data_IF_882820059485
#
_entry.id   IF_882820059485
#
_cell.length_a   1.000
_cell.length_b   1.000
_cell.length_c   1.000
_cell.angle_alpha   90.00
_cell.angle_beta   90.00
_cell.angle_gamma   90.00
#
_symmetry.space_group_name_H-M   'P 1'
#
loop_
_entity.id
_entity.type
_entity.pdbx_description
1 polymer ?
#
# COMPACT_ATOMS: atom_id res chain seq x y z
N UNK A 1 29.16 16.13 18.89
CA UNK A 1 27.60 15.69 18.48
C UNK A 1 28.12 14.93 16.89
N UNK A 2 27.93 13.94 16.69
CA UNK A 2 28.10 13.21 15.20
C UNK A 2 27.27 13.24 14.54
N UNK A 3 27.45 14.29 13.43
CA UNK A 3 26.41 14.61 12.60
C UNK A 3 26.40 13.44 11.43
N UNK A 4 25.99 12.91 11.53
CA UNK A 4 25.41 11.42 10.05
C UNK A 4 24.39 11.16 9.86
N UNK A 5 24.40 11.19 8.48
CA UNK A 5 22.84 10.66 7.74
C UNK A 5 23.52 9.87 6.64
N UNK A 6 22.54 8.05 6.68
CA UNK A 6 22.83 7.43 6.48
C UNK A 6 24.26 6.68 6.87
N UNK A 7 24.42 6.95 8.01
CA UNK A 7 26.20 6.36 7.74
C UNK A 7 27.31 7.00 7.27
N UNK A 8 26.76 8.24 6.43
CA UNK A 8 27.93 9.01 6.14
C UNK A 8 27.76 10.36 7.16
N UNK A 9 29.05 10.86 7.00
CA UNK A 9 29.01 12.25 7.84
C UNK A 9 29.22 13.31 6.90
N UNK A 10 28.15 14.25 8.13
CA UNK A 10 27.23 15.26 7.05
C UNK A 10 28.50 16.73 7.94
N UNK A 11 28.89 17.31 6.45
CA UNK A 11 29.18 18.28 6.23
C UNK A 11 28.93 19.72 6.51
N UNK A 12 29.62 20.78 6.94
CA UNK A 12 29.13 22.11 7.21
C UNK A 12 28.87 22.46 5.95
N UNK A 13 29.07 22.10 5.30
CA UNK A 13 28.66 22.89 3.52
C UNK A 13 27.74 22.52 3.01
N UNK A 14 27.12 21.10 3.66
CA UNK A 14 25.96 20.69 3.69
C UNK A 14 24.86 21.26 4.27
N UNK A 15 24.71 21.30 5.54
CA UNK A 15 24.20 21.82 6.52
C UNK A 15 23.92 23.21 5.99
N UNK A 16 24.58 24.28 5.51
CA UNK A 16 24.27 25.54 5.01
C UNK A 16 23.38 25.53 3.55
N UNK A 17 24.13 24.60 2.78
CA UNK A 17 22.75 24.27 2.07
C UNK A 17 21.17 24.01 1.93
N UNK A 18 20.87 23.05 3.01
CA UNK A 18 20.18 22.42 3.56
C UNK A 18 19.28 23.80 4.11
N UNK A 19 19.91 24.31 5.20
CA UNK A 19 19.36 25.80 5.86
C UNK A 19 18.95 26.80 4.44
N UNK A 20 19.38 27.37 3.73
CA UNK A 20 19.22 28.16 2.33
C UNK A 20 18.14 26.99 1.84
N UNK A 21 18.08 25.82 1.64
CA UNK A 21 16.75 24.97 0.27
C UNK A 21 15.34 25.39 1.75
N UNK A 22 15.66 25.32 2.93
CA UNK A 22 14.46 25.57 3.84
C UNK A 22 13.83 27.09 4.15
N UNK A 23 14.80 27.71 4.03
CA UNK A 23 14.62 29.64 4.06
C UNK A 23 13.70 30.03 2.62
N UNK A 24 14.19 29.49 1.60
CA UNK A 24 13.64 29.42 0.61
C UNK A 24 12.16 29.01 0.69
N UNK A 25 11.74 28.04 0.99
CA UNK A 25 10.79 26.80 1.24
C UNK A 25 10.43 26.40 -0.47
N UNK A 26 9.57 25.45 -0.30
CA UNK A 26 8.81 24.71 -0.91
C UNK A 26 7.72 25.02 -1.54
N UNK A 27 7.55 25.55 -3.04
CA UNK A 27 5.90 25.62 -3.84
C UNK A 27 5.03 24.52 -3.50
N UNK A 28 3.85 25.10 -2.58
CA UNK A 28 2.90 24.06 -2.68
C UNK A 28 2.24 23.74 -3.68
N UNK A 29 2.12 24.06 -4.91
CA UNK A 29 1.92 23.88 -5.95
C UNK A 29 2.46 22.76 -6.99
N UNK A 30 4.44 22.28 -6.44
CA UNK A 30 4.31 21.13 -7.25
C UNK A 30 4.12 19.22 -6.23
N UNK A 31 3.40 20.11 -5.07
CA UNK A 31 2.90 19.18 -3.83
C UNK A 31 1.49 18.16 -5.91
N UNK A 32 1.61 17.33 -6.30
CA UNK A 32 0.39 17.49 -7.27
C UNK A 32 -0.78 16.48 -5.93
N UNK A 33 -1.85 17.07 -5.89
CA UNK A 33 -2.67 16.40 -5.15
C UNK A 33 -2.44 14.82 -5.72
N UNK A 34 -2.28 13.82 -4.27
CA UNK A 34 -2.07 12.53 -4.63
C UNK A 34 -3.24 12.00 -4.40
N UNK A 35 -4.05 11.68 -5.88
CA UNK A 35 -5.66 10.43 -5.56
C UNK A 35 -4.58 9.96 -4.82
N UNK A 36 -5.84 9.41 -3.83
CA UNK A 36 -5.26 8.13 -2.96
C UNK A 36 -5.19 6.88 -4.17
N UNK A 37 -4.98 5.71 -3.38
CA UNK A 37 -4.83 4.63 -3.63
C UNK A 37 -6.02 4.78 -4.87
N UNK A 38 -5.85 3.91 -6.21
CA UNK A 38 -6.10 4.22 -7.43
C UNK A 38 -7.99 2.83 -7.01
N UNK A 39 -9.02 3.30 -7.58
CA UNK A 39 -9.98 3.06 -6.88
C UNK A 39 -9.90 1.76 -8.03
N UNK A 40 -10.39 0.55 -7.51
CA UNK A 40 -9.73 -1.22 -7.66
C UNK A 40 -10.83 -1.28 -9.11
N UNK A 41 -12.26 -0.94 -9.23
CA UNK A 41 -13.03 -0.72 -10.06
C UNK A 41 -13.63 0.78 -10.34
N UNK A 42 -14.92 0.92 -11.27
CA UNK A 42 -15.59 2.22 -11.45
C UNK A 42 -16.17 2.75 -10.37
N UNK A 43 -15.57 2.53 -9.44
CA UNK A 43 -16.99 2.88 -8.05
C UNK A 43 -16.33 2.60 -6.75
N UNK A 44 -16.82 2.50 -5.86
CA UNK A 44 -16.47 2.28 -4.33
C UNK A 44 -16.35 0.67 -4.18
N UNK A 45 -15.77 0.05 -3.67
CA UNK A 45 -15.98 -1.95 -3.17
C UNK A 45 -17.20 -1.94 -1.65
N UNK A 46 -17.95 -2.39 -1.64
CA UNK A 46 -18.89 -3.01 -0.75
C UNK A 46 -18.32 -3.73 0.49
N UNK A 47 -18.20 -3.60 1.52
CA UNK A 47 -18.09 -4.76 2.50
C UNK A 47 -19.28 -5.68 2.32
N UNK A 48 -18.95 -7.11 2.54
CA UNK A 48 -20.11 -7.97 2.75
C UNK A 48 -19.96 -8.94 3.96
N UNK A 49 -20.11 -9.16 4.97
CA UNK A 49 -19.55 -10.28 6.13
C UNK A 49 -19.92 -11.04 5.43
N UNK A 50 -19.29 -12.29 5.74
CA UNK A 50 -19.64 -13.61 5.69
C UNK A 50 -19.00 -14.51 6.98
N UNK A 51 -19.72 -15.71 7.42
CA UNK A 51 -19.47 -16.21 8.74
C UNK A 51 -18.91 -17.42 7.74
N UNK A 52 -17.32 -17.73 8.39
CA UNK A 52 -16.90 -18.80 8.16
C UNK A 52 -16.71 -19.41 9.53
N UNK A 53 -16.58 -20.71 9.78
CA UNK A 53 -16.05 -21.90 10.81
C UNK A 53 -14.64 -21.73 10.51
N UNK A 54 -13.72 -21.82 11.42
CA UNK A 54 -11.89 -22.10 11.35
C UNK A 54 -11.86 -23.25 10.41
N UNK A 55 -12.30 -24.02 10.16
CA UNK A 55 -11.70 -25.09 8.90
C UNK A 55 -12.62 -24.54 7.51
N UNK A 56 -13.14 -23.74 7.57
CA UNK A 56 -13.52 -23.36 5.89
C UNK A 56 -12.91 -22.45 5.82
N UNK A 57 -12.02 -21.59 6.32
CA UNK A 57 -11.10 -20.28 6.52
C UNK A 57 -9.89 -21.08 6.29
N UNK A 58 -9.08 -21.89 7.16
CA UNK A 58 -8.02 -22.60 6.67
C UNK A 58 -8.12 -23.22 5.62
N UNK A 59 -9.12 -23.95 5.09
CA UNK A 59 -9.12 -24.74 3.25
C UNK A 59 -9.13 -23.54 2.53
N UNK A 60 -9.50 -22.28 2.45
CA UNK A 60 -9.50 -21.12 2.04
C UNK A 60 -7.76 -20.60 1.65
N UNK A 61 -7.66 -20.14 2.95
CA UNK A 61 -5.86 -19.48 3.31
C UNK A 61 -5.12 -21.01 2.85
N UNK A 62 -5.24 -22.17 3.15
CA UNK A 62 -4.85 -23.47 2.35
C UNK A 62 -4.31 -22.98 0.82
N UNK A 63 -5.91 -22.71 0.38
CA UNK A 63 -5.50 -23.13 -1.03
C UNK A 63 -4.71 -21.61 -1.60
N UNK A 64 -4.89 -20.46 -0.95
CA UNK A 64 -4.31 -19.02 -1.67
C UNK A 64 -3.02 -19.04 -1.43
N UNK A 65 -2.15 -19.95 -0.50
CA UNK A 65 -0.98 -20.34 0.01
C UNK A 65 -0.30 -20.76 -1.31
N UNK A 66 -1.15 -21.83 -1.28
CA UNK A 66 -0.60 -23.05 -2.92
C UNK A 66 -1.06 -22.09 -4.13
N UNK A 67 -1.21 -21.44 -4.43
CA UNK A 67 -1.39 -20.11 -5.36
C UNK A 67 -1.28 -19.11 -5.25
N UNK A 68 -0.04 -18.86 -3.97
CA UNK A 68 0.69 -17.63 -4.29
C UNK A 68 -0.32 -16.67 -4.21
N UNK A 69 -1.46 -16.62 -3.59
CA UNK A 69 -2.86 -15.19 -3.51
C UNK A 69 -2.53 -14.82 -2.31
N UNK A 70 -2.77 -13.69 -1.77
CA UNK A 70 -3.38 -12.92 -0.68
C UNK A 70 -4.90 -13.43 -0.14
N UNK A 71 -5.30 -13.39 0.91
CA UNK A 71 -6.61 -14.05 1.29
C UNK A 71 -7.79 -13.13 0.75
N UNK A 72 -7.52 -12.21 0.18
CA UNK A 72 -8.62 -10.97 -0.17
C UNK A 72 -8.60 -11.39 -2.16
N UNK A 73 -7.57 -11.82 -1.60
CA UNK A 73 -7.56 -12.30 -3.93
C UNK A 73 -7.73 -13.86 -3.90
N UNK A 74 -7.59 -14.61 -3.07
CA UNK A 74 -8.15 -15.61 -3.10
C UNK A 74 -9.83 -16.01 -3.39
N UNK A 75 -10.36 -15.47 -2.12
CA UNK A 75 -12.06 -14.60 -2.38
C UNK A 75 -12.56 -14.02 -3.53
N UNK A 76 -11.57 -13.34 -3.63
CA UNK A 76 -12.06 -12.66 -5.04
C UNK A 76 -12.35 -13.84 -6.20
N UNK A 77 -11.25 -14.04 -6.20
CA UNK A 77 -11.32 -15.22 -7.65
C UNK A 77 -12.08 -16.16 -7.30
N UNK A 78 -12.20 -16.90 -6.17
CA UNK A 78 -13.14 -17.55 -6.06
C UNK A 78 -14.83 -17.57 -6.86
N UNK A 79 -14.89 -16.20 -6.04
CA UNK A 79 -16.32 -15.28 -6.55
C UNK A 79 -16.33 -15.14 -7.65
N UNK A 80 -15.40 -14.65 -8.77
CA UNK A 80 -15.31 -14.31 -10.16
C UNK A 80 -15.42 -15.64 -10.93
N UNK A 81 -14.49 -16.63 -10.52
CA UNK A 81 -14.82 -18.39 -11.11
C UNK A 81 -16.25 -18.54 -10.82
N UNK A 82 -16.98 -18.62 -9.31
CA UNK A 82 -18.55 -19.00 -9.11
C UNK A 82 -19.49 -17.83 -10.38
N UNK A 83 -19.17 -17.27 -10.29
CA UNK A 83 -20.23 -15.82 -11.29
C UNK A 83 -20.18 -15.95 -12.73
N UNK A 84 -18.89 -16.74 -13.46
CA UNK A 84 -18.40 -17.02 -14.39
C UNK A 84 -18.86 -18.18 -14.84
N UNK A 85 -19.45 -19.22 -14.24
CA UNK A 85 -19.52 -20.45 -14.48
C UNK A 85 -20.76 -20.62 -14.41
N UNK A 86 -21.84 -19.59 -14.67
CA UNK A 86 -22.75 -19.82 -15.66
C UNK A 86 -23.32 -19.39 -16.72
#
# INVERSE_FOLDING_TARGET
MERKIEGRDVTESQIDKWVDEAEKGYDPEWLRPRMGRPVRAGGTSKVVPVRLTDAELEAVMARAEREHLNRSDAIRRALAEWASAS
#
